data_IF_246784711058
#
_entry.id   IF_246784711058
#
_cell.length_a   1.000
_cell.length_b   1.000
_cell.length_c   1.000
_cell.angle_alpha   90.00
_cell.angle_beta   90.00
_cell.angle_gamma   90.00
#
_symmetry.space_group_name_H-M   'P 1'
#
loop_
_entity.id
_entity.type
_entity.pdbx_description
1 polymer ?
#
# COMPACT_ATOMS: atom_id res chain seq x y z
N UNK A 1 -0.69 21.83 9.92
CA UNK A 1 -0.15 20.83 9.42
C UNK A 1 -1.27 19.71 9.79
N UNK A 2 -1.40 18.89 9.10
CA UNK A 2 -2.92 17.52 9.15
C UNK A 2 -2.13 16.34 10.04
N UNK A 3 -2.62 16.14 10.79
CA UNK A 3 -2.13 15.61 12.18
C UNK A 3 -3.46 13.46 11.43
N UNK A 4 -2.68 12.40 11.27
CA UNK A 4 -3.33 11.45 10.60
C UNK A 4 -2.98 10.62 11.77
N UNK A 5 -4.02 9.84 12.95
CA UNK A 5 -3.69 9.06 13.93
C UNK A 5 -3.61 7.95 12.88
N UNK A 6 -2.14 6.62 12.66
CA UNK A 6 -2.20 5.86 12.33
C UNK A 6 -2.74 5.52 10.85
N UNK A 7 -2.24 6.07 10.19
CA UNK A 7 -2.58 6.38 8.48
C UNK A 7 -2.33 4.70 8.22
N UNK A 8 -3.20 4.28 7.47
CA UNK A 8 -2.36 3.25 5.90
C UNK A 8 -2.08 3.26 5.17
N UNK A 9 -0.61 3.30 4.70
CA UNK A 9 -0.05 3.58 3.22
C UNK A 9 -0.65 2.48 2.98
N UNK A 10 -1.18 2.87 1.50
CA UNK A 10 -1.41 1.50 0.29
C UNK A 10 -0.86 1.77 -0.71
N UNK A 11 0.29 0.80 -1.19
CA UNK A 11 0.97 0.63 -2.39
C UNK A 11 0.60 -0.43 -3.21
N UNK A 12 0.43 -0.10 -4.68
CA UNK A 12 -0.31 -0.99 -5.96
C UNK A 12 0.57 -1.13 -6.67
N UNK A 13 0.92 -2.57 -7.36
CA UNK A 13 1.53 -2.19 -8.67
C UNK A 13 1.73 -3.37 -8.97
N UNK A 14 1.73 -3.91 -10.39
CA UNK A 14 2.20 -5.10 -11.00
C UNK A 14 1.50 -6.13 -10.56
N UNK A 15 0.32 -6.49 -9.80
CA UNK A 15 -0.33 -7.76 -9.33
C UNK A 15 -0.19 -7.91 -7.66
N UNK A 16 0.58 -6.74 -7.21
CA UNK A 16 1.07 -6.89 -5.59
C UNK A 16 0.42 -5.33 -4.80
N UNK A 17 -0.08 -5.92 -3.70
CA UNK A 17 -0.42 -4.83 -2.79
C UNK A 17 -0.07 -4.72 -1.49
N UNK A 18 0.33 -3.37 -1.15
CA UNK A 18 0.91 -3.37 0.40
C UNK A 18 0.15 -2.51 1.18
N UNK A 19 -0.50 -3.02 2.23
CA UNK A 19 -1.02 -2.27 3.35
C UNK A 19 -0.34 -2.10 4.56
N UNK A 20 -0.13 -1.11 4.74
CA UNK A 20 0.45 -0.65 5.74
C UNK A 20 0.49 0.26 7.08
N UNK A 21 -0.28 0.02 8.06
CA UNK A 21 -0.22 0.85 9.15
C UNK A 21 1.23 1.37 9.90
N UNK A 22 1.41 2.69 9.66
CA UNK A 22 2.58 3.47 9.32
C UNK A 22 2.02 5.15 9.91
N UNK A 23 3.19 5.31 10.68
CA UNK A 23 3.33 7.18 10.54
C UNK A 23 4.06 7.58 9.52
N UNK A 24 3.81 8.37 9.43
CA UNK A 24 4.68 9.51 8.31
C UNK A 24 5.64 10.80 9.13
N UNK A 25 6.69 10.02 8.59
CA UNK A 25 7.97 11.41 9.41
C UNK A 25 8.65 12.36 8.27
N UNK A 26 9.41 12.98 7.93
CA UNK A 26 9.75 14.21 7.14
C UNK A 26 10.16 13.01 6.16
N UNK A 27 10.01 13.90 4.93
CA UNK A 27 11.08 13.34 3.94
C UNK A 27 12.35 14.28 3.46
N UNK A 28 13.24 13.36 3.42
CA UNK A 28 14.13 13.35 3.27
C UNK A 28 14.91 13.45 1.70
N UNK A 29 15.68 14.64 0.94
CA UNK A 29 15.95 13.91 -0.25
C UNK A 29 17.37 13.30 -0.21
N UNK A 30 16.89 11.91 -1.52
CA UNK A 30 17.81 11.54 -1.71
C UNK A 30 18.14 11.51 -3.64
N UNK A 31 18.55 12.53 -4.29
CA UNK A 31 19.07 12.31 -5.15
C UNK A 31 17.50 12.85 -6.10
N UNK A 32 16.93 12.29 -6.55
CA UNK A 32 15.74 12.88 -7.54
C UNK A 32 14.79 12.02 -6.70
N UNK A 33 14.59 11.13 -5.28
CA UNK A 33 13.84 10.63 -4.62
C UNK A 33 13.71 11.65 -3.49
N UNK A 34 12.59 11.40 -2.59
CA UNK A 34 12.28 11.84 -1.25
C UNK A 34 12.00 10.50 -0.71
N UNK A 35 12.37 10.16 0.53
CA UNK A 35 12.35 8.94 1.47
C UNK A 35 11.63 9.52 2.69
N UNK A 36 10.68 9.41 3.29
CA UNK A 36 10.18 8.97 4.39
C UNK A 36 10.80 7.44 5.19
N UNK A 37 11.91 7.79 6.37
CA UNK A 37 12.70 6.52 7.06
C UNK A 37 11.56 6.24 7.76
N UNK A 38 9.95 6.47 8.23
CA UNK A 38 9.36 6.12 9.60
C UNK A 38 8.42 5.11 8.59
N UNK A 39 8.07 5.62 7.79
CA UNK A 39 6.91 4.61 6.81
C UNK A 39 7.42 4.33 5.57
N UNK A 40 9.01 4.12 5.48
CA UNK A 40 9.39 3.27 4.28
C UNK A 40 9.20 3.93 2.60
N UNK A 41 8.48 4.76 2.69
CA UNK A 41 7.99 5.43 1.44
C UNK A 41 9.01 6.05 0.70
N UNK A 42 8.88 5.86 -0.37
CA UNK A 42 10.18 6.55 -1.71
C UNK A 42 9.81 7.28 -2.32
N UNK A 43 9.40 8.22 -3.33
CA UNK A 43 8.69 8.83 -4.11
C UNK A 43 9.73 9.87 -4.73
N UNK A 44 9.25 9.92 -6.28
CA UNK A 44 9.65 10.72 -6.87
C UNK A 44 8.85 11.77 -7.42
N UNK A 45 8.93 13.00 -6.81
CA UNK A 45 8.24 13.77 -6.74
C UNK A 45 7.51 14.45 -8.39
N UNK A 46 8.22 14.29 -9.53
CA UNK A 46 8.51 14.67 -10.62
C UNK A 46 7.35 13.49 -11.89
N UNK A 47 7.12 12.59 -11.24
CA UNK A 47 6.47 11.24 -11.54
C UNK A 47 5.13 11.80 -11.24
N UNK A 48 4.41 12.51 -9.73
CA UNK A 48 3.28 12.45 -9.63
C UNK A 48 2.11 13.39 -10.55
N UNK A 49 1.69 12.78 -11.39
CA UNK A 49 0.94 13.56 -12.15
C UNK A 49 -0.37 14.49 -11.42
N UNK A 50 -1.20 13.42 -9.90
CA UNK A 50 -2.11 13.99 -9.56
C UNK A 50 -2.09 13.73 -8.58
N UNK A 51 -2.63 14.49 -7.27
CA UNK A 51 -3.01 13.99 -6.12
C UNK A 51 -4.71 14.43 -5.76
N UNK A 52 -5.35 13.51 -5.55
CA UNK A 52 -6.72 13.89 -5.35
C UNK A 52 -7.68 13.27 -3.68
N UNK A 53 -8.12 13.60 -3.19
CA UNK A 53 -9.04 12.84 -2.46
C UNK A 53 -10.45 12.61 -2.65
N UNK A 54 -10.53 11.38 -2.28
CA UNK A 54 -11.47 9.82 -2.32
C UNK A 54 -12.68 10.18 -1.11
N UNK A 55 -13.81 10.27 -1.56
CA UNK A 55 -14.86 10.33 -0.80
C UNK A 55 -15.92 9.38 -0.85
N UNK A 56 -15.85 8.02 -0.72
CA UNK A 56 -17.68 7.61 -0.94
C UNK A 56 -18.22 7.03 0.22
N UNK A 57 -19.36 6.75 -0.24
CA UNK A 57 -20.36 6.25 1.17
C UNK A 57 -19.87 4.74 1.30
N UNK A 58 -19.44 4.02 0.64
CA UNK A 58 -19.24 2.90 0.67
C UNK A 58 -17.52 2.56 0.96
N UNK A 59 -16.69 3.30 1.37
CA UNK A 59 -15.60 3.27 1.29
C UNK A 59 -15.03 4.26 2.07
N UNK A 60 -13.61 3.86 3.03
CA UNK A 60 -13.08 4.69 3.98
C UNK A 60 -12.39 5.94 2.80
N UNK A 61 -12.94 7.39 3.08
CA UNK A 61 -11.83 8.55 2.60
C UNK A 61 -10.48 8.33 2.74
N UNK A 62 -9.86 8.40 1.36
CA UNK A 62 -8.25 8.78 1.21
C UNK A 62 -8.20 9.76 0.34
N UNK A 63 -6.31 10.03 0.27
CA UNK A 63 -6.13 10.54 -0.61
C UNK A 63 -5.28 9.13 -1.51
N UNK A 64 -5.66 9.73 -2.76
CA UNK A 64 -5.00 9.18 -4.08
C UNK A 64 -3.92 9.65 -4.25
N UNK A 65 -3.03 8.94 -5.02
CA UNK A 65 -1.57 9.66 -5.66
C UNK A 65 -1.73 9.14 -7.23
N UNK A 66 -1.44 9.81 -7.74
CA UNK A 66 -1.41 9.42 -9.56
C UNK A 66 0.18 9.72 -9.46
N UNK A 67 0.63 8.49 -10.22
CA UNK A 67 1.99 8.90 -11.02
C UNK A 67 1.83 8.44 -12.56
N UNK A 68 3.16 9.36 -13.10
CA UNK A 68 3.03 8.63 -14.74
C UNK A 68 3.36 7.55 -14.75
N UNK A 69 2.59 6.69 -15.79
CA UNK A 69 2.72 5.24 -16.55
C UNK A 69 2.25 4.32 -15.54
N UNK A 70 2.01 4.81 -13.81
CA UNK A 70 1.71 4.02 -12.65
C UNK A 70 0.10 4.03 -12.50
N UNK A 71 -0.31 5.02 -12.93
CA UNK A 71 -2.00 5.58 -12.38
C UNK A 71 -1.89 5.48 -10.84
N UNK A 72 -3.10 5.61 -10.63
CA UNK A 72 -3.12 5.65 -9.27
C UNK A 72 -2.90 4.42 -8.21
N UNK A 73 -1.07 4.40 -8.08
CA UNK A 73 -0.69 3.30 -7.19
C UNK A 73 -0.34 3.28 -5.90
N UNK A 74 -1.14 4.76 -5.50
CA UNK A 74 -0.35 5.13 -4.03
C UNK A 74 -1.56 5.46 -2.80
N UNK A 75 -2.32 5.39 -2.44
CA UNK A 75 -2.84 5.77 -0.75
C UNK A 75 -2.76 6.04 0.22
N UNK A 76 -3.40 6.80 0.98
CA UNK A 76 -3.03 7.42 2.29
C UNK A 76 -4.60 7.32 2.69
N UNK A 77 -4.88 6.23 3.84
CA UNK A 77 -5.68 6.49 4.80
C UNK A 77 -5.79 7.30 5.77
N UNK A 78 -6.66 7.90 6.02
CA UNK A 78 -6.28 8.90 7.74
C UNK A 78 -6.26 8.53 8.81
N UNK A 79 -7.29 7.48 8.89
CA UNK A 79 -7.63 6.43 9.70
C UNK A 79 -9.08 6.85 10.15
N UNK A 80 -9.71 6.51 11.10
CA UNK A 80 -11.22 6.38 11.83
C UNK A 80 -10.71 7.25 13.14
N UNK A 81 -10.32 7.97 13.63
CA UNK A 81 -10.42 8.67 14.91
C UNK A 81 -10.67 10.33 14.48
N UNK A 82 -11.54 10.55 15.77
CA UNK A 82 -11.79 11.98 15.31
C UNK A 82 -11.17 12.94 15.01
N UNK A 83 -9.59 12.96 15.22
CA UNK A 83 -8.65 13.99 15.07
C UNK A 83 -8.36 13.80 12.86
N UNK A 84 -8.07 12.57 12.94
CA UNK A 84 -8.00 12.37 11.49
C UNK A 84 -9.30 12.89 10.77
N UNK A 85 -10.39 12.78 11.53
CA UNK A 85 -11.39 12.98 10.75
C UNK A 85 -11.50 14.27 10.34
N UNK A 86 -11.21 15.01 11.56
CA UNK A 86 -11.19 16.50 11.78
C UNK A 86 -9.91 17.16 10.69
N UNK A 87 -8.69 16.61 10.20
CA UNK A 87 -7.68 16.74 9.53
C UNK A 87 -8.19 16.68 8.02
N UNK A 88 -8.98 15.47 8.07
CA UNK A 88 -9.82 15.00 6.89
C UNK A 88 -10.48 16.57 6.53
N UNK A 89 -11.53 16.35 6.83
CA UNK A 89 -12.48 17.76 6.56
C UNK A 89 -11.56 18.91 5.95
N UNK A 90 -10.75 19.52 7.12
CA UNK A 90 -9.92 20.45 6.45
C UNK A 90 -9.01 19.88 5.29
N UNK A 91 -9.01 19.21 5.25
CA UNK A 91 -8.26 18.73 3.82
C UNK A 91 -9.47 18.83 3.13
N UNK A 92 -10.91 18.05 2.76
CA UNK A 92 -11.94 18.44 1.82
C UNK A 92 -11.83 19.93 1.50
N UNK A 93 -12.19 20.85 2.88
CA UNK A 93 -12.38 22.25 2.38
C UNK A 93 -11.40 23.14 2.14
N UNK A 94 -10.53 22.41 1.50
CA UNK A 94 -9.57 23.53 0.94
C UNK A 94 -9.62 22.83 -0.34
N UNK A 95 -9.78 21.65 -0.43
CA UNK A 95 -9.97 21.20 -2.13
C UNK A 95 -10.80 22.51 -3.15
N UNK A 96 -10.27 23.37 -4.09
CA UNK A 96 -11.15 23.20 -5.13
C UNK A 96 -11.88 23.18 -5.96
N UNK A 97 -11.69 21.75 -5.86
CA UNK A 97 -12.41 20.96 -7.03
C UNK A 97 -13.44 19.76 -6.39
N UNK A 98 -13.49 19.09 -5.05
CA UNK A 98 -14.02 18.59 -4.09
C UNK A 98 -13.66 17.54 -4.14
N UNK A 99 -14.11 16.49 -3.92
CA UNK A 99 -13.29 15.08 -3.32
C UNK A 99 -14.09 14.21 -5.01
N UNK A 100 -13.02 13.22 -5.54
CA UNK A 100 -13.16 12.72 -6.04
C UNK A 100 -14.36 10.85 -5.85
N UNK A 101 -15.45 11.06 -6.78
CA UNK A 101 -15.82 9.75 -6.24
C UNK A 101 -15.01 8.56 -6.53
N UNK A 102 -15.42 7.05 -6.16
CA UNK A 102 -15.01 5.93 -6.67
C UNK A 102 -15.07 5.71 -8.43
N UNK A 103 -16.15 5.85 -8.91
CA UNK A 103 -16.44 5.84 -10.04
C UNK A 103 -15.35 6.32 -11.31
N UNK A 104 -15.62 8.04 -10.71
CA UNK A 104 -13.87 8.76 -11.30
C UNK A 104 -12.77 8.20 -11.08
N UNK A 105 -12.37 7.91 -10.04
CA UNK A 105 -11.21 7.17 -10.09
C UNK A 105 -10.89 5.99 -11.00
N UNK A 106 -12.23 4.63 -10.96
CA UNK A 106 -12.10 3.23 -11.29
C UNK A 106 -11.75 4.04 -12.92
N UNK A 107 -12.49 5.11 -13.76
CA UNK A 107 -12.57 5.63 -14.48
C UNK A 107 -11.37 6.49 -15.57
N UNK A 108 -10.02 7.04 -14.20
CA UNK A 108 -9.46 7.37 -14.40
C UNK A 108 -7.91 6.28 -14.42
N UNK A 109 -7.87 4.97 -14.21
CA UNK A 109 -7.41 3.95 -14.07
C UNK A 109 -6.82 3.47 -12.94
N UNK A 110 -7.69 3.97 -11.53
CA UNK A 110 -6.94 3.54 -10.51
C UNK A 110 -7.84 2.18 -10.11
N UNK A 111 -8.08 0.80 -11.28
CA UNK A 111 -8.71 -0.22 -11.81
C UNK A 111 -8.12 -1.07 -10.71
N UNK A 112 -9.54 -2.05 -10.48
CA UNK A 112 -10.15 -3.37 -9.99
C UNK A 112 -10.01 -3.33 -7.97
N UNK A 113 -9.20 -2.84 -7.73
CA UNK A 113 -9.69 -2.28 -5.84
C UNK A 113 -10.43 -1.39 -5.40
N UNK A 114 -10.99 -0.63 -5.56
CA UNK A 114 -12.14 0.01 -4.91
C UNK A 114 -13.71 -0.97 -4.78
N UNK A 115 -13.25 -2.48 -5.75
CA UNK A 115 -14.12 -3.73 -5.33
C UNK A 115 -13.69 -4.48 -4.10
N UNK A 116 -12.93 -4.55 -4.06
CA UNK A 116 -11.36 -4.94 -3.05
C UNK A 116 -11.62 -4.66 -1.97
N UNK A 117 -12.04 -3.81 -1.14
CA UNK A 117 -11.89 -2.77 -0.25
C UNK A 117 -13.24 -3.60 0.43
N UNK A 118 -14.28 -3.79 -0.60
CA UNK A 118 -15.62 -4.45 0.39
C UNK A 118 -15.61 -5.82 0.24
N UNK A 119 -15.09 -6.49 -0.87
CA UNK A 119 -14.85 -8.11 -0.74
C UNK A 119 -13.53 -8.49 -0.98
N UNK A 120 -12.69 -8.83 -0.67
CA UNK A 120 -10.97 -9.19 -0.88
C UNK A 120 -10.70 -10.08 -1.90
N UNK A 121 -10.89 -9.73 -3.29
CA UNK A 121 -10.92 -10.90 -4.51
C UNK A 121 -10.14 -10.40 -5.62
N UNK A 122 -9.00 -11.78 -6.05
CA UNK A 122 -8.66 -11.62 -7.31
C UNK A 122 -8.37 -10.75 -8.46
N UNK A 123 -6.47 -10.39 -9.22
CA UNK A 123 -6.29 -9.96 -10.48
C UNK A 123 -4.74 -9.26 -10.18
N UNK A 124 -4.29 -10.00 -10.94
CA UNK A 124 -2.54 -9.64 -11.63
C UNK A 124 -1.84 -9.99 -11.05
N UNK A 125 -0.79 -10.52 -12.13
CA UNK A 125 0.42 -11.21 -11.56
C UNK A 125 1.94 -10.15 -11.54
N UNK A 126 2.41 -10.15 -9.95
CA UNK A 126 3.70 -9.81 -9.84
C UNK A 126 4.48 -10.77 -8.74
N UNK A 127 5.36 -11.33 -9.59
CA UNK A 127 6.03 -12.16 -8.71
C UNK A 127 6.83 -11.55 -7.38
N UNK A 128 5.95 -12.21 -6.35
CA UNK A 128 6.35 -12.09 -4.64
C UNK A 128 8.19 -12.10 -4.84
N UNK A 129 8.74 -12.95 -5.57
CA UNK A 129 10.29 -12.85 -5.35
C UNK A 129 11.02 -12.03 -5.89
N UNK A 130 10.40 -10.86 -6.50
CA UNK A 130 11.18 -9.70 -6.70
C UNK A 130 11.15 -8.81 -5.42
N UNK A 131 9.79 -9.11 -4.74
CA UNK A 131 9.75 -7.88 -4.16
C UNK A 131 9.78 -8.67 -2.54
N UNK A 132 10.56 -9.60 -2.06
CA UNK A 132 10.91 -9.97 -0.62
C UNK A 132 12.20 -10.51 -0.98
N UNK A 133 13.18 -9.43 0.12
CA UNK A 133 14.68 -9.93 0.05
C UNK A 133 15.07 -9.95 1.51
N UNK A 134 15.78 -11.22 1.60
CA UNK A 134 15.87 -12.12 3.04
C UNK A 134 16.75 -10.67 3.33
N UNK A 135 16.78 -10.31 4.45
CA UNK A 135 17.90 -9.20 5.63
C UNK A 135 18.84 -10.34 5.86
N UNK A 136 20.21 -9.69 6.71
CA UNK A 136 20.86 -10.55 7.24
C UNK A 136 20.45 -10.83 8.28
N UNK A 137 19.14 -10.87 8.88
CA UNK A 137 18.20 -11.56 10.22
C UNK A 137 17.26 -12.21 9.61
N UNK A 138 17.72 -13.28 10.28
CA UNK A 138 16.99 -14.58 9.72
C UNK A 138 15.48 -14.99 9.73
N UNK A 139 14.42 -13.23 10.29
CA UNK A 139 13.34 -13.48 10.16
C UNK A 139 12.57 -12.37 9.60
N UNK A 140 13.37 -11.06 9.45
CA UNK A 140 12.95 -10.62 8.67
C UNK A 140 13.42 -10.23 6.85
N UNK A 141 12.07 -9.67 6.43
CA UNK A 141 12.12 -8.95 4.73
C UNK A 141 12.21 -8.12 4.79
N UNK A 142 13.10 -7.17 3.78
CA UNK A 142 13.22 -6.32 2.98
C UNK A 142 11.58 -5.99 1.62
N UNK A 143 10.75 -6.05 2.12
CA UNK A 143 9.80 -5.62 0.84
C UNK A 143 10.29 -4.45 0.17
N UNK A 144 10.65 -4.74 -1.10
CA UNK A 144 10.99 -3.95 -2.21
C UNK A 144 10.12 -4.08 -3.43
N UNK A 145 9.35 -2.75 -3.56
CA UNK A 145 8.38 -2.74 -4.52
C UNK A 145 9.08 -1.55 -5.44
N UNK A 146 10.24 -1.90 -5.45
CA UNK A 146 11.21 -0.61 -6.49
C UNK A 146 10.37 -1.37 -8.27
N UNK A 147 9.95 -0.09 -8.70
CA UNK A 147 9.21 -0.20 -10.26
C UNK A 147 8.30 1.37 -10.53
N UNK A 148 9.30 2.26 -10.87
CA UNK A 148 8.69 3.21 -11.39
C UNK A 148 8.28 4.31 -10.58
N UNK A 149 8.57 5.29 -10.67
CA UNK A 149 7.79 6.46 -9.52
C UNK A 149 7.45 6.66 -8.17
N UNK A 150 7.74 5.77 -7.53
CA UNK A 150 7.90 5.18 -5.89
C UNK A 150 8.39 4.24 -5.85
N UNK A 151 8.46 3.72 -4.74
CA UNK A 151 9.13 2.22 -3.91
C UNK A 151 8.76 2.53 -2.67
N UNK A 152 8.34 1.46 -2.03
CA UNK A 152 8.50 0.98 -0.35
C UNK A 152 9.72 0.32 -0.02
N UNK A 153 10.72 0.72 0.88
CA UNK A 153 11.34 -0.26 1.40
C UNK A 153 11.10 -0.34 3.26
N UNK A 154 10.89 -1.23 3.34
CA UNK A 154 10.72 -1.60 5.03
C UNK A 154 10.85 -3.07 5.64
N UNK A 155 11.42 -3.39 6.59
CA UNK A 155 11.71 -4.47 7.15
C UNK A 155 10.15 -4.94 7.71
N UNK A 156 10.09 -6.47 7.67
CA UNK A 156 8.90 -6.99 7.30
C UNK A 156 9.07 -8.68 7.88
N UNK A 157 7.99 -8.55 9.01
CA UNK A 157 7.79 -9.63 9.82
C UNK A 157 6.58 -10.93 9.71
N UNK A 158 7.10 -11.82 8.39
CA UNK A 158 5.89 -12.62 8.52
C UNK A 158 5.44 -13.46 9.39
N UNK A 159 4.38 -13.53 9.62
CA UNK A 159 4.11 -14.33 11.06
C UNK A 159 2.73 -15.26 10.63
N UNK A 160 1.99 -14.85 9.47
CA UNK A 160 0.54 -15.02 8.74
C UNK A 160 -0.07 -15.35 7.41
N UNK A 161 -0.33 -16.65 7.15
CA UNK A 161 -0.27 -16.63 5.65
C UNK A 161 -1.38 -17.78 5.36
N UNK A 162 -1.93 -17.02 4.68
CA UNK A 162 -3.79 -17.48 4.30
C UNK A 162 -3.28 -17.14 2.73
N UNK A 163 -3.80 -18.45 1.87
CA UNK A 163 -3.96 -18.74 0.63
C UNK A 163 -5.12 -19.63 0.42
N UNK A 164 -5.84 -18.69 -0.69
CA UNK A 164 -7.33 -18.89 -1.25
C UNK A 164 -7.09 -19.14 -2.85
N UNK A 165 -8.61 -19.07 -3.23
CA UNK A 165 -8.20 -19.43 -4.87
C UNK A 165 -7.88 -18.46 -5.87
N UNK A 166 -6.42 -18.33 -5.94
CA UNK A 166 -5.32 -17.47 -6.90
C UNK A 166 -5.06 -16.60 -6.26
N UNK A 167 -5.16 -16.31 -4.41
CA UNK A 167 -4.97 -15.22 -3.93
C UNK A 167 -3.45 -15.77 -2.75
N UNK A 168 -2.65 -15.17 -2.18
CA UNK A 168 -2.07 -15.11 -1.23
C UNK A 168 -1.96 -13.75 -0.30
N UNK A 169 -2.13 -14.17 1.07
CA UNK A 169 -2.09 -12.55 1.86
C UNK A 169 -0.91 -13.21 2.94
N UNK A 170 0.02 -12.48 2.87
CA UNK A 170 0.87 -12.44 4.56
C UNK A 170 1.04 -11.21 4.68
N UNK A 171 1.29 -11.61 6.01
CA UNK A 171 1.07 -10.69 7.64
C UNK A 171 2.02 -11.06 8.63
N UNK A 172 1.92 -9.26 9.17
CA UNK A 172 2.93 -9.75 10.37
C UNK A 172 1.72 -10.21 11.51
N UNK A 173 2.18 -10.35 12.60
CA UNK A 173 1.54 -10.89 14.06
C UNK A 173 0.92 -9.83 14.37
N UNK A 174 0.31 -8.24 13.78
CA UNK A 174 -0.27 -7.45 14.19
C UNK A 174 -1.33 -7.04 13.01
N UNK A 175 -0.94 -7.63 12.34
CA UNK A 175 -1.51 -7.13 11.19
C UNK A 175 -1.68 -6.56 10.68
N UNK A 176 -0.26 -4.92 10.81
CA UNK A 176 0.25 -3.94 10.78
C UNK A 176 0.56 -3.65 9.00
N UNK A 177 1.74 -4.82 8.52
CA UNK A 177 1.95 -5.40 7.30
C UNK A 177 1.26 -6.55 6.59
N UNK A 178 0.54 -5.69 5.88
CA UNK A 178 -0.12 -6.44 4.91
C UNK A 178 0.38 -6.89 3.41
N UNK A 179 0.72 -8.00 2.68
CA UNK A 179 1.51 -7.97 1.23
C UNK A 179 0.35 -9.12 1.00
N UNK A 180 -0.62 -8.66 -0.01
CA UNK A 180 -1.41 -9.45 -0.82
C UNK A 180 -0.73 -9.62 -2.66
N UNK A 181 -1.51 -10.88 -3.03
CA UNK A 181 -0.30 -11.09 -4.34
C UNK A 181 -1.69 -12.11 -5.18
N UNK A 182 -2.10 -12.02 -6.28
CA UNK A 182 -3.10 -12.80 -7.13
C UNK A 182 -2.45 -13.61 -7.84
N UNK A 183 -0.96 -14.07 -7.53
CA UNK A 183 -0.53 -15.01 -8.49
C UNK A 183 -0.44 -16.31 -7.60
N UNK A 184 -0.98 -17.28 -8.20
CA UNK A 184 -0.78 -18.24 -8.13
C UNK A 184 0.04 -19.64 -8.04
N UNK A 185 1.11 -18.99 -9.18
CA UNK A 185 2.51 -19.21 -8.90
C UNK A 185 3.18 -18.46 -8.08
N UNK A 186 2.95 -17.49 -7.38
CA UNK A 186 3.71 -17.11 -6.59
C UNK A 186 3.50 -17.62 -5.05
N UNK A 187 2.01 -18.02 -4.68
CA UNK A 187 1.31 -18.26 -3.29
C UNK A 187 1.87 -20.03 -3.40
N UNK A 188 2.37 -20.58 -4.39
CA UNK A 188 3.26 -21.96 -3.98
C UNK A 188 4.88 -22.22 -3.81
N UNK A 189 5.53 -20.96 -4.06
CA UNK A 189 6.94 -20.64 -3.72
C UNK A 189 7.25 -19.70 -2.55
N UNK A 190 6.14 -19.19 -1.68
CA UNK A 190 6.30 -18.35 -0.94
C UNK A 190 6.76 -18.96 0.48
N UNK A 191 6.16 -20.50 0.86
CA UNK A 191 5.89 -21.28 1.59
C UNK A 191 7.11 -21.99 2.16
N UNK A 192 8.48 -21.80 0.54
CA UNK A 192 9.53 -22.45 0.18
C UNK A 192 10.52 -21.37 0.82
N UNK A 193 9.99 -20.23 0.78
CA UNK A 193 11.11 -18.92 0.77
C UNK A 193 10.66 -18.50 2.20
N UNK A 194 9.58 -19.00 3.02
CA UNK A 194 9.56 -19.09 4.55
C UNK A 194 9.66 -19.84 5.27
N UNK A 195 10.25 -21.00 5.17
CA UNK A 195 10.46 -22.23 5.80
C UNK A 195 11.35 -22.14 7.17
N UNK A 196 12.22 -21.05 7.31
CA UNK A 196 12.77 -20.57 7.95
C UNK A 196 11.84 -19.99 9.05
N UNK A 197 11.21 -19.58 8.87
CA UNK A 197 10.02 -18.11 9.72
C UNK A 197 9.13 -19.23 10.55
N UNK A 198 8.53 -19.27 11.84
CA UNK A 198 7.64 -19.46 12.47
C UNK A 198 6.41 -19.31 11.94
N UNK A 199 5.70 -19.87 11.03
CA UNK A 199 3.98 -19.17 9.82
C UNK A 199 3.23 -19.98 11.03
N UNK A 200 2.31 -19.24 11.07
CA UNK A 200 1.13 -19.87 11.67
C UNK A 200 -0.09 -19.93 10.64
N UNK A 201 -0.45 -21.22 10.71
CA UNK A 201 -1.60 -21.35 9.42
C UNK A 201 -3.05 -20.68 9.96
N UNK A 202 -3.41 -19.96 9.68
CA UNK A 202 -4.69 -19.41 10.56
C UNK A 202 -5.87 -19.97 10.54
#
# INVERSE_FOLDING_TARGET
MFHFDRPRLVIRGNGVALCRETEFGIFFPDGRRYVDPVSGLEVVPDRITRICLHQDHAAPPSIEIEFREEGFACAIYPGGTPQSRASLGELVNRLAEGPESSEALRAAGAARWLDECLEWGSGLDARIESILKPTRHSREFLIDLSGLGFSFAGPFRPNHVDAGAGHLRVSDCRHRTVLYTTSASDAALLPGKLSGVAIRPC
#
